data_IF_250014663343
#
_entry.id   IF_250014663343
#
_cell.length_a   1.000
_cell.length_b   1.000
_cell.length_c   1.000
_cell.angle_alpha   90.00
_cell.angle_beta   90.00
_cell.angle_gamma   90.00
#
_symmetry.space_group_name_H-M   'P 1'
#
loop_
_entity.id
_entity.type
_entity.pdbx_description
1 polymer ?
#
# COMPACT_ATOMS: atom_id res chain seq x y z
N UNK A 1 -6.64 13.61 -9.56
CA UNK A 1 -5.54 12.75 -10.17
C UNK A 1 -4.22 13.59 -10.02
N UNK A 2 -3.10 13.24 -9.53
CA UNK A 2 -1.59 13.86 -9.54
C UNK A 2 -1.05 14.04 -11.35
N UNK A 3 -0.48 14.58 -11.37
CA UNK A 3 0.69 14.38 -12.61
C UNK A 3 1.52 13.30 -12.24
N UNK A 4 1.86 12.37 -13.22
CA UNK A 4 2.70 11.30 -12.92
C UNK A 4 3.90 11.29 -12.30
N UNK A 5 4.84 12.29 -13.06
CA UNK A 5 5.84 13.04 -12.99
C UNK A 5 5.79 13.30 -11.43
N UNK A 6 4.86 14.27 -10.87
CA UNK A 6 4.55 14.62 -9.16
C UNK A 6 4.26 13.37 -8.39
N UNK A 7 3.88 12.35 -8.78
CA UNK A 7 3.12 10.99 -7.91
C UNK A 7 4.51 10.72 -8.02
N UNK A 8 5.53 10.16 -9.02
CA UNK A 8 6.61 9.80 -8.29
C UNK A 8 7.70 10.47 -7.98
N UNK A 9 7.49 11.66 -7.92
CA UNK A 9 8.57 12.83 -7.50
C UNK A 9 7.89 12.17 -5.74
N UNK A 10 6.92 12.76 -5.37
CA UNK A 10 6.34 12.67 -3.79
C UNK A 10 6.35 10.94 -3.39
N UNK A 11 6.62 9.90 -4.05
CA UNK A 11 6.52 8.97 -3.46
C UNK A 11 8.04 8.41 -2.62
N UNK A 12 9.35 8.98 -3.97
CA UNK A 12 10.36 9.47 -3.80
C UNK A 12 10.82 10.13 -2.39
N UNK A 13 10.32 11.35 -2.41
CA UNK A 13 10.93 11.95 -1.38
C UNK A 13 9.94 11.16 -0.05
N UNK A 14 9.28 10.58 -0.24
CA UNK A 14 8.09 10.04 0.97
C UNK A 14 9.54 8.89 1.79
N UNK A 15 9.73 8.20 0.82
CA UNK A 15 11.06 7.25 0.87
C UNK A 15 12.49 8.12 1.45
N UNK A 16 12.86 8.56 1.19
CA UNK A 16 14.21 9.56 1.58
C UNK A 16 14.25 10.43 3.01
N UNK A 17 12.73 10.62 2.75
CA UNK A 17 12.37 11.56 4.57
C UNK A 17 12.69 10.05 5.31
N UNK A 18 12.11 9.25 5.03
CA UNK A 18 11.51 7.74 6.00
C UNK A 18 13.29 7.31 6.33
N UNK A 19 13.84 7.02 5.13
CA UNK A 19 15.55 6.41 5.37
C UNK A 19 16.63 7.57 5.98
N UNK A 20 16.00 8.98 6.41
CA UNK A 20 16.69 10.03 6.56
C UNK A 20 16.29 9.72 8.69
N UNK A 21 15.13 9.54 8.39
CA UNK A 21 14.56 8.87 10.11
C UNK A 21 15.14 7.88 10.47
N UNK A 22 14.94 6.97 9.89
CA UNK A 22 15.62 5.33 10.12
C UNK A 22 17.29 5.16 10.40
N UNK A 23 18.15 6.46 9.64
CA UNK A 23 19.56 6.49 9.41
C UNK A 23 19.70 7.07 11.02
N UNK A 24 18.95 8.53 11.08
CA UNK A 24 18.99 8.92 12.56
C UNK A 24 18.50 7.87 13.90
N UNK A 25 17.38 6.98 13.94
CA UNK A 25 17.52 6.01 14.48
C UNK A 25 18.44 5.09 15.01
N UNK A 26 19.04 4.90 13.41
CA UNK A 26 20.12 4.31 14.29
C UNK A 26 21.87 4.42 14.46
N UNK A 27 22.05 5.92 14.45
CA UNK A 27 22.59 6.61 15.25
C UNK A 27 22.18 6.78 16.45
N UNK A 28 20.86 6.78 17.05
CA UNK A 28 20.91 7.26 18.49
C UNK A 28 21.17 6.32 18.96
N UNK A 29 20.72 4.71 18.34
CA UNK A 29 21.12 3.39 19.17
C UNK A 29 22.38 3.24 19.47
N UNK A 30 23.46 3.75 18.71
CA UNK A 30 24.89 4.00 19.09
C UNK A 30 25.32 5.01 21.12
N UNK A 31 24.11 5.44 21.64
CA UNK A 31 24.02 6.50 22.15
C UNK A 31 23.80 5.78 23.10
N UNK A 32 22.53 4.98 23.37
CA UNK A 32 21.94 4.27 24.10
C UNK A 32 21.44 2.89 23.86
N UNK A 33 21.58 1.59 24.78
CA UNK A 33 21.02 0.03 24.65
C UNK A 33 19.67 0.03 24.95
N UNK A 34 18.93 1.14 24.32
CA UNK A 34 17.35 1.47 24.16
C UNK A 34 16.99 1.54 22.45
N UNK A 35 15.66 1.37 21.77
CA UNK A 35 14.92 1.20 20.49
C UNK A 35 14.59 2.67 20.33
N UNK A 36 15.66 3.93 20.16
CA UNK A 36 15.06 5.72 19.94
C UNK A 36 13.88 4.80 18.82
N UNK A 37 13.19 5.91 19.04
CA UNK A 37 11.88 5.85 17.82
C UNK A 37 11.61 7.06 17.56
N UNK A 38 12.63 7.61 16.89
CA UNK A 38 12.58 9.02 16.64
C UNK A 38 11.16 9.36 15.51
N UNK A 39 10.44 10.80 15.67
CA UNK A 39 9.84 11.07 15.51
C UNK A 39 8.40 9.88 14.22
N UNK A 40 7.98 8.33 15.69
CA UNK A 40 7.60 7.89 15.56
C UNK A 40 5.99 8.43 14.93
N UNK A 41 5.10 7.91 14.15
CA UNK A 41 3.77 8.41 13.71
C UNK A 41 4.40 10.05 12.99
N UNK A 42 5.16 10.36 12.54
CA UNK A 42 5.16 11.89 12.58
C UNK A 42 3.86 12.33 11.43
N UNK A 43 2.93 13.58 11.98
CA UNK A 43 1.69 13.62 11.35
C UNK A 43 2.25 14.43 9.92
N UNK A 44 3.70 14.98 9.79
CA UNK A 44 3.54 15.50 8.19
C UNK A 44 3.17 14.28 7.51
N UNK A 45 4.01 13.07 7.54
CA UNK A 45 4.27 12.26 6.74
C UNK A 45 2.76 11.27 6.59
N UNK A 46 2.22 11.38 7.47
CA UNK A 46 0.69 10.92 7.81
C UNK A 46 -0.23 11.88 7.05
N UNK A 47 -0.49 12.91 7.20
CA UNK A 47 -1.40 14.22 6.77
C UNK A 47 -0.45 13.46 5.05
N UNK A 48 0.25 13.41 4.89
CA UNK A 48 1.07 13.52 3.24
C UNK A 48 0.37 12.63 2.53
N UNK A 49 0.52 11.23 2.71
CA UNK A 49 -0.26 10.47 2.90
C UNK A 49 -1.64 9.91 2.70
N UNK A 50 -2.50 10.73 3.68
CA UNK A 50 -4.25 10.85 3.23
C UNK A 50 -4.48 11.68 2.07
N UNK A 51 -3.50 12.93 2.08
CA UNK A 51 -3.41 13.67 0.92
C UNK A 51 -3.41 13.04 -0.47
N UNK A 52 -2.14 12.64 -0.34
CA UNK A 52 -2.09 11.27 -1.70
C UNK A 52 -2.89 10.48 -1.91
N UNK A 53 -2.81 9.33 -0.72
CA UNK A 53 -4.12 8.47 -0.98
C UNK A 53 -5.42 9.31 -1.82
N UNK A 54 -6.34 10.30 -1.24
CA UNK A 54 -6.73 10.92 -1.31
C UNK A 54 -7.20 11.25 -3.04
N UNK A 55 -5.90 12.17 -3.18
CA UNK A 55 -5.77 12.60 -4.55
C UNK A 55 -5.82 11.82 -5.78
N UNK A 56 -4.80 10.54 -5.62
CA UNK A 56 -5.23 9.43 -6.39
C UNK A 56 -6.34 8.86 -6.53
N UNK A 57 -7.28 8.86 -5.35
CA UNK A 57 -8.48 8.07 -5.21
C UNK A 57 -8.31 6.67 -4.83
N UNK A 58 -6.91 6.35 -3.99
CA UNK A 58 -6.74 5.35 -3.69
C UNK A 58 -7.37 4.67 -2.62
N UNK A 59 -8.68 3.92 -2.88
CA UNK A 59 -9.89 3.48 -2.31
C UNK A 59 -9.22 2.32 -1.37
N UNK A 60 -7.91 2.10 -1.15
CA UNK A 60 -7.32 0.83 -0.71
C UNK A 60 -6.13 0.70 -0.25
N UNK A 61 -5.62 1.70 -0.05
CA UNK A 61 -4.25 2.15 0.78
C UNK A 61 -3.59 1.33 -0.14
N UNK A 62 -3.14 0.86 -1.51
CA UNK A 62 -2.23 0.55 -1.88
C UNK A 62 -0.96 1.47 -2.63
N UNK A 63 -1.01 2.39 -2.09
CA UNK A 63 -0.02 3.20 -1.93
C UNK A 63 0.70 3.12 -0.76
N UNK A 64 -0.10 2.75 0.62
CA UNK A 64 0.11 2.48 2.25
C UNK A 64 1.00 1.36 1.83
N UNK A 65 0.35 -0.18 1.84
CA UNK A 65 0.49 -1.05 1.26
C UNK A 65 1.68 -0.94 0.10
N UNK A 66 2.40 -0.42 -0.58
CA UNK A 66 3.21 -0.18 -1.65
C UNK A 66 4.72 0.46 -0.35
N UNK A 67 4.76 1.18 0.06
CA UNK A 67 5.28 1.82 1.03
C UNK A 67 5.54 1.30 1.91
N UNK A 68 5.04 0.50 2.88
CA UNK A 68 5.33 0.19 4.24
C UNK A 68 5.19 -1.49 4.09
N UNK A 69 4.15 -2.28 3.44
CA UNK A 69 4.48 -3.86 3.22
C UNK A 69 4.85 -4.32 2.28
N UNK A 70 4.73 -4.20 0.95
CA UNK A 70 5.67 -4.91 -0.15
C UNK A 70 7.03 -4.64 0.46
N UNK A 71 7.80 -3.89 1.03
CA UNK A 71 9.58 -4.00 1.11
C UNK A 71 9.68 -5.75 1.57
N UNK A 72 8.83 -5.64 2.75
CA UNK A 72 9.17 -7.16 3.38
C UNK A 72 8.16 -8.46 2.74
N UNK A 73 7.10 -8.11 2.03
CA UNK A 73 5.96 -9.26 1.27
C UNK A 73 6.43 -9.15 0.20
N UNK A 74 6.85 -8.43 -0.57
CA UNK A 74 7.28 -8.63 -1.90
C UNK A 74 5.80 -7.77 -3.05
N UNK A 75 6.45 -7.08 -3.75
CA UNK A 75 6.10 -6.20 -4.73
C UNK A 75 5.04 -6.73 -5.46
N UNK A 76 5.13 -8.32 -6.04
CA UNK A 76 4.51 -9.14 -6.91
C UNK A 76 3.23 -8.99 -6.33
N UNK A 77 2.06 -8.76 -7.30
CA UNK A 77 0.74 -9.23 -6.65
C UNK A 77 0.03 -10.22 -7.93
N UNK A 78 -0.32 -11.00 -7.56
CA UNK A 78 -1.19 -12.73 -8.49
C UNK A 78 -2.40 -12.71 -7.72
N UNK A 79 -2.87 -13.24 -8.53
CA UNK A 79 -4.76 -13.58 -8.45
C UNK A 79 -5.18 -14.25 -9.55
N UNK A 80 -6.19 -15.01 -9.43
CA UNK A 80 -7.05 -16.34 -10.66
C UNK A 80 -8.14 -14.87 -11.42
N UNK A 81 -7.81 -14.98 -12.65
CA UNK A 81 -8.62 -14.58 -13.57
C UNK A 81 -9.00 -15.39 -15.13
N UNK A 82 -10.41 -15.99 -14.64
CA UNK A 82 -10.76 -16.80 -15.56
C UNK A 82 -10.05 -18.18 -15.99
N UNK A 83 -9.81 -18.83 -14.63
CA UNK A 83 -9.09 -20.19 -14.45
C UNK A 83 -7.34 -20.04 -14.87
N UNK A 84 -6.85 -19.14 -14.54
CA UNK A 84 -5.13 -18.56 -14.98
C UNK A 84 -4.79 -17.95 -13.64
N UNK A 85 -3.62 -18.23 -13.11
CA UNK A 85 -3.11 -17.43 -12.62
C UNK A 85 -2.25 -16.25 -13.48
N UNK A 86 -2.45 -14.88 -12.97
CA UNK A 86 -2.21 -13.69 -13.40
C UNK A 86 -1.54 -13.11 -11.93
N UNK A 87 -0.09 -12.83 -12.50
CA UNK A 87 0.83 -11.58 -11.50
C UNK A 87 1.53 -10.72 -12.21
N UNK A 88 1.92 -9.81 -11.24
CA UNK A 88 1.61 -8.47 -11.73
C UNK A 88 3.33 -7.72 -10.90
N UNK A 89 4.45 -7.40 -11.44
CA UNK A 89 5.38 -6.97 -10.62
C UNK A 89 5.28 -5.20 -10.61
N UNK A 90 4.99 -4.88 -9.16
CA UNK A 90 4.51 -3.49 -8.78
C UNK A 90 6.05 -3.05 -8.14
N UNK A 91 7.09 -3.55 -8.39
CA UNK A 91 8.43 -3.07 -8.07
C UNK A 91 8.66 -1.39 -8.35
N UNK A 92 8.31 -0.94 -9.28
CA UNK A 92 8.49 0.50 -9.59
C UNK A 92 7.26 1.18 -9.36
N UNK A 93 7.58 1.87 -8.65
CA UNK A 93 6.53 3.25 -8.07
C UNK A 93 5.10 3.42 -9.47
N UNK A 94 5.87 3.67 -10.38
CA UNK A 94 5.13 3.87 -12.06
C UNK A 94 4.37 2.97 -11.91
N UNK A 95 4.16 1.76 -11.69
CA UNK A 95 3.07 0.79 -11.43
C UNK A 95 1.47 1.23 -10.96
N UNK A 96 1.99 1.54 -9.67
CA UNK A 96 0.50 2.38 -8.82
C UNK A 96 -0.14 3.27 -9.49
N UNK A 97 0.59 4.12 -10.58
CA UNK A 97 -0.14 5.24 -11.06
C UNK A 97 -0.44 4.66 -12.29
N UNK A 98 -0.30 3.30 -12.89
CA UNK A 98 -1.43 2.76 -14.54
C UNK A 98 -2.75 2.20 -14.23
N UNK A 99 -2.73 1.74 -12.68
CA UNK A 99 -3.52 1.23 -12.21
C UNK A 99 -4.97 1.25 -12.00
N UNK A 100 -5.28 2.78 -12.77
CA UNK A 100 -6.96 2.96 -13.15
C UNK A 100 -7.32 2.65 -14.28
N UNK A 101 -6.87 2.45 -15.21
CA UNK A 101 -7.32 2.08 -16.69
C UNK A 101 -7.58 0.85 -16.86
N UNK A 102 -7.53 -0.44 -16.37
CA UNK A 102 -7.87 -1.64 -16.35
C UNK A 102 -7.34 -2.81 -15.89
N UNK A 103 -6.40 -2.40 -14.29
CA UNK A 103 -6.74 -3.23 -13.14
C UNK A 103 -7.65 -3.15 -11.90
N UNK A 104 -8.72 -2.41 -12.29
CA UNK A 104 -9.49 -1.91 -10.89
C UNK A 104 -9.81 -2.62 -9.85
N UNK A 105 -9.52 -3.90 -10.04
CA UNK A 105 -10.16 -5.12 -9.16
C UNK A 105 -9.27 -6.48 -8.44
N UNK A 106 -7.61 -6.20 -8.47
CA UNK A 106 -6.95 -7.27 -8.16
C UNK A 106 -6.04 -7.37 -7.20
N UNK A 107 -5.74 -6.41 -6.85
CA UNK A 107 -4.86 -6.34 -5.18
C UNK A 107 -5.98 -6.88 -3.79
N UNK A 108 -7.45 -6.82 -4.53
CA UNK A 108 -8.56 -7.18 -3.47
C UNK A 108 -8.86 -8.83 -3.61
N UNK A 109 -8.77 -9.40 -4.66
CA UNK A 109 -8.60 -10.94 -4.61
C UNK A 109 -7.75 -11.83 -3.75
N UNK A 110 -6.63 -11.16 -3.55
CA UNK A 110 -5.57 -11.76 -2.26
C UNK A 110 -5.72 -11.23 -1.22
N UNK A 111 -6.46 -10.87 -0.84
CA UNK A 111 -7.04 -10.11 0.60
C UNK A 111 -8.16 -10.42 1.28
N UNK A 112 -9.00 -11.84 0.89
CA UNK A 112 -10.10 -12.02 1.68
C UNK A 112 -9.76 -12.14 2.91
N UNK A 113 -8.42 -11.67 3.49
CA UNK A 113 -7.69 -11.79 4.73
C UNK A 113 -7.75 -11.01 5.33
N UNK A 114 -8.83 -9.76 5.51
CA UNK A 114 -8.87 -8.79 6.82
C UNK A 114 -9.92 -8.16 6.92
N UNK A 115 -10.94 -8.68 6.79
CA UNK A 115 -12.30 -8.06 8.01
C UNK A 115 -12.82 -9.70 8.65
N UNK A 116 -12.21 -9.97 9.87
CA UNK A 116 -12.43 -11.19 10.27
C UNK A 116 -13.41 -12.54 9.73
N UNK A 117 -12.29 -13.00 9.21
CA UNK A 117 -12.67 -14.00 8.17
C UNK A 117 -14.11 -15.01 7.90
N UNK A 118 -15.26 -14.88 9.57
CA UNK A 118 -15.96 -15.95 9.32
C UNK A 118 -17.19 -15.59 9.51
N UNK A 119 -17.21 -14.05 9.19
CA UNK A 119 -18.92 -13.40 9.16
C UNK A 119 -19.50 -13.04 7.78
N UNK A 120 -18.96 -13.23 6.86
CA UNK A 120 -19.26 -12.78 5.44
C UNK A 120 -19.83 -13.98 4.61
N UNK A 121 -19.83 -15.41 4.79
CA UNK A 121 -20.17 -16.14 4.06
C UNK A 121 -21.58 -16.34 3.98
N UNK A 122 -21.98 -15.98 5.08
CA UNK A 122 -23.63 -16.03 4.82
C UNK A 122 -24.36 -14.78 4.39
N UNK A 123 -23.44 -13.51 3.78
CA UNK A 123 -24.38 -12.47 3.02
C UNK A 123 -24.44 -12.86 1.98
N UNK A 124 -23.23 -13.28 1.44
CA UNK A 124 -23.55 -13.44 -0.49
C UNK A 124 -24.24 -14.88 -0.94
N UNK A 125 -24.30 -15.34 -0.34
CA UNK A 125 -25.20 -16.76 -0.71
C UNK A 125 -27.04 -16.61 -0.31
N UNK A 126 -27.16 -14.68 -0.18
CA UNK A 126 -28.74 -14.41 0.14
C UNK A 126 -29.23 -13.57 -1.48
N UNK A 127 -28.07 -13.48 -1.65
CA UNK A 127 -28.53 -12.12 -2.37
C UNK A 127 -28.57 -12.83 -4.04
N UNK A 128 -27.43 -13.70 -4.55
CA UNK A 128 -27.52 -14.32 -5.70
C UNK A 128 -28.18 -15.29 -5.63
N UNK A 129 -29.36 -15.43 -5.03
CA UNK A 129 -30.67 -16.80 -4.84
C UNK A 129 -32.01 -16.38 -5.21
N UNK A 130 -31.75 -14.87 -5.73
CA UNK A 130 -33.39 -14.17 -6.02
C UNK A 130 -32.82 -12.82 -6.52
N UNK A 131 -32.52 -13.55 -8.35
CA UNK A 131 -32.78 -12.60 -9.53
C UNK A 131 -32.68 -13.38 -10.43
#
# INVERSE_FOLDING_TARGET
MLPKALFLSTIEKIRQQEARIDEFDKALSKMCDGFPAFDKDNLYLLALRDLLKYTMQDQYDNIGWWLYEAPDAGYTVSWEEAGKEVSVDLTEAGALYVKKSGCEFLIYKQNDDNLNRNQRKIEYNKTNTQK
#
